data_IF_152592577325
#
_entry.id   IF_152592577325
#
_cell.length_a   1.000
_cell.length_b   1.000
_cell.length_c   1.000
_cell.angle_alpha   90.00
_cell.angle_beta   90.00
_cell.angle_gamma   90.00
#
_symmetry.space_group_name_H-M   'P 1'
#
loop_
_entity.id
_entity.type
_entity.pdbx_description
1 polymer ?
#
# COMPACT_ATOMS: atom_id res chain seq x y z
N UNK A 1 53.05 -38.30 -11.43
CA UNK A 1 51.63 -37.82 -12.00
C UNK A 1 51.24 -37.10 -11.02
N UNK A 2 51.40 -35.86 -11.01
CA UNK A 2 51.67 -34.04 -9.94
C UNK A 2 50.33 -34.22 -10.25
N UNK A 3 49.56 -33.81 -8.69
CA UNK A 3 48.15 -33.38 -8.14
C UNK A 3 48.70 -31.88 -7.83
N UNK A 4 48.34 -30.77 -8.96
CA UNK A 4 48.26 -29.47 -8.54
C UNK A 4 46.57 -29.25 -7.18
N UNK A 5 47.07 -28.85 -6.68
CA UNK A 5 45.50 -28.24 -5.27
C UNK A 5 45.38 -27.01 -5.70
N UNK A 6 44.71 -26.43 -6.13
CA UNK A 6 44.29 -24.95 -6.56
C UNK A 6 43.32 -24.67 -4.92
N UNK A 7 44.19 -23.62 -4.38
CA UNK A 7 43.95 -22.70 -3.44
C UNK A 7 43.00 -21.65 -3.78
N UNK A 8 41.71 -21.52 -3.75
CA UNK A 8 40.87 -21.15 -4.19
C UNK A 8 40.82 -19.84 -2.65
N UNK A 9 40.91 -18.53 -2.82
CA UNK A 9 41.04 -17.55 -2.02
C UNK A 9 39.44 -17.55 -1.21
N UNK A 10 39.35 -17.20 0.06
CA UNK A 10 38.14 -17.11 0.64
C UNK A 10 37.61 -15.97 0.58
N UNK A 11 36.87 -16.08 0.06
CA UNK A 11 36.01 -15.14 -0.32
C UNK A 11 34.84 -14.76 1.24
N UNK A 12 35.75 -14.27 1.86
CA UNK A 12 34.87 -13.37 2.72
C UNK A 12 33.45 -12.67 2.24
N UNK A 13 32.73 -13.39 2.31
CA UNK A 13 31.42 -12.12 2.10
C UNK A 13 31.55 -11.11 3.85
N UNK A 14 31.43 -9.98 3.09
CA UNK A 14 31.46 -8.78 3.90
C UNK A 14 29.94 -8.47 3.72
N UNK A 15 28.99 -9.46 4.40
CA UNK A 15 27.50 -9.36 4.81
C UNK A 15 27.72 -8.82 6.14
N UNK A 16 27.87 -7.62 5.92
CA UNK A 16 28.17 -6.40 7.08
C UNK A 16 26.34 -5.90 6.22
N UNK A 17 24.84 -6.37 6.58
CA UNK A 17 23.67 -5.64 6.55
C UNK A 17 23.72 -4.69 7.75
N UNK A 18 24.15 -3.68 6.55
CA UNK A 18 23.77 -2.46 7.57
C UNK A 18 22.16 -2.66 8.33
N UNK A 19 22.50 -2.34 9.47
CA UNK A 19 21.48 -2.71 10.79
C UNK A 19 20.31 -1.28 10.36
N UNK A 20 19.03 -1.72 9.64
CA UNK A 20 18.33 -0.72 9.59
C UNK A 20 17.78 -0.24 10.68
N UNK A 21 17.65 0.89 10.90
CA UNK A 21 16.47 1.64 12.23
C UNK A 21 14.59 1.15 11.68
N UNK A 22 14.36 0.02 12.15
CA UNK A 22 13.26 -0.18 11.51
C UNK A 22 11.93 0.55 12.14
N UNK A 23 12.32 1.02 13.53
CA UNK A 23 11.45 2.09 14.30
C UNK A 23 11.66 3.47 13.57
N UNK A 24 12.43 3.89 13.27
CA UNK A 24 13.00 5.73 12.60
C UNK A 24 12.45 5.06 11.04
N UNK A 25 12.85 4.03 10.33
CA UNK A 25 11.94 3.97 9.48
C UNK A 25 10.47 3.80 9.45
N UNK A 26 9.90 3.25 10.09
CA UNK A 26 8.32 3.01 10.39
C UNK A 26 8.03 4.74 10.47
N UNK A 27 8.81 5.33 11.28
CA UNK A 27 8.22 6.74 11.57
C UNK A 27 8.21 7.70 10.31
N UNK A 28 9.49 7.30 9.78
CA UNK A 28 9.12 7.74 8.47
C UNK A 28 8.61 7.52 7.42
N UNK A 29 7.49 6.53 7.20
CA UNK A 29 6.61 6.08 6.45
C UNK A 29 5.33 7.08 6.69
N UNK A 30 5.08 6.81 8.38
CA UNK A 30 3.97 7.17 8.82
C UNK A 30 3.91 9.27 8.62
N UNK A 31 5.26 9.71 9.00
CA UNK A 31 5.22 11.05 8.32
C UNK A 31 5.30 11.58 7.23
N UNK A 32 5.05 10.53 6.22
CA UNK A 32 4.91 10.67 4.67
C UNK A 32 3.03 10.73 4.54
N UNK A 33 2.62 10.42 5.52
CA UNK A 33 1.09 9.90 5.31
C UNK A 33 0.37 11.62 5.28
N UNK A 34 -0.26 10.89 3.86
CA UNK A 34 -0.92 12.66 3.15
C UNK A 34 -2.44 12.32 4.30
N UNK A 35 -2.73 14.53 4.58
CA UNK A 35 -3.67 14.67 5.45
C UNK A 35 -5.05 13.92 4.71
N UNK A 36 -5.93 13.31 5.72
CA UNK A 36 -6.91 12.84 5.29
C UNK A 36 -8.04 14.42 4.55
N UNK A 37 -8.36 14.43 3.21
CA UNK A 37 -9.15 15.51 2.78
C UNK A 37 -10.51 16.02 4.02
N UNK A 38 -9.78 17.25 4.13
CA UNK A 38 -11.37 17.98 4.68
C UNK A 38 -12.54 17.99 4.19
N UNK A 39 -13.48 17.07 4.57
CA UNK A 39 -14.82 17.00 4.00
C UNK A 39 -15.72 18.13 4.80
N UNK A 40 -16.09 18.76 4.08
CA UNK A 40 -16.67 20.31 4.08
C UNK A 40 -17.88 19.97 5.12
N UNK A 41 -17.58 19.60 6.37
CA UNK A 41 -18.59 19.98 7.40
C UNK A 41 -19.67 18.98 8.05
N UNK A 42 -19.79 18.27 7.23
CA UNK A 42 -21.10 16.83 7.51
C UNK A 42 -20.63 16.16 8.86
N UNK A 43 -21.42 16.48 9.87
CA UNK A 43 -21.15 15.67 10.79
C UNK A 43 -21.00 13.78 11.28
N UNK A 44 -21.85 13.44 10.11
CA UNK A 44 -21.66 11.49 9.48
C UNK A 44 -20.90 11.34 9.18
N UNK A 45 -19.45 12.12 9.19
CA UNK A 45 -17.95 11.56 8.66
C UNK A 45 -16.97 11.68 9.73
N UNK A 46 -17.28 12.35 10.74
CA UNK A 46 -15.97 12.26 11.93
C UNK A 46 -15.65 11.38 12.10
N UNK A 47 -16.23 10.06 12.09
CA UNK A 47 -15.41 9.03 12.34
C UNK A 47 -14.54 7.99 11.71
N UNK A 48 -14.34 8.71 10.32
CA UNK A 48 -13.14 7.97 9.37
C UNK A 48 -11.92 8.55 9.90
N UNK A 49 -11.62 9.95 10.34
CA UNK A 49 -10.35 9.94 10.83
C UNK A 49 -9.75 9.56 11.83
N UNK A 50 -11.21 9.18 12.60
CA UNK A 50 -10.81 8.54 14.15
C UNK A 50 -10.71 7.22 14.17
N UNK A 51 -11.26 6.32 12.96
CA UNK A 51 -10.32 5.19 12.65
C UNK A 51 -9.24 5.34 11.94
N UNK A 52 -9.05 6.16 11.31
CA UNK A 52 -7.58 5.96 10.24
C UNK A 52 -6.79 6.56 11.80
N UNK A 53 -6.69 7.84 12.68
CA UNK A 53 -6.11 7.87 13.84
C UNK A 53 -5.46 6.67 14.77
N UNK A 54 -6.48 6.26 15.16
CA UNK A 54 -6.44 4.74 16.07
C UNK A 54 -5.95 3.41 15.08
N UNK A 55 -6.03 3.58 13.97
CA UNK A 55 -4.85 2.43 13.41
C UNK A 55 -2.99 3.10 13.13
N UNK A 56 -3.49 4.39 13.02
CA UNK A 56 -1.66 4.78 13.14
C UNK A 56 -1.23 4.88 14.49
N UNK A 57 -1.91 5.06 15.22
CA UNK A 57 -1.38 4.75 17.03
C UNK A 57 -1.21 3.12 17.12
N UNK A 58 -1.49 2.16 16.68
CA UNK A 58 -1.87 1.07 16.79
C UNK A 58 -0.08 0.12 16.07
N UNK A 59 -0.44 1.14 14.75
CA UNK A 59 0.52 0.66 14.22
C UNK A 59 2.32 1.29 14.53
N UNK A 60 2.23 2.75 15.25
CA UNK A 60 3.35 3.34 16.25
C UNK A 60 4.24 2.34 17.48
N UNK A 61 2.77 1.66 17.93
CA UNK A 61 3.58 0.59 18.87
C UNK A 61 3.87 -0.94 18.38
N UNK A 62 3.39 -0.69 17.17
CA UNK A 62 3.93 -2.35 16.46
C UNK A 62 5.46 -1.84 16.07
N UNK A 63 6.48 -3.02 15.46
CA UNK A 63 7.93 -2.92 14.52
C UNK A 63 7.27 -3.79 13.16
N UNK A 64 8.24 -3.27 12.44
CA UNK A 64 8.16 -3.97 11.11
C UNK A 64 9.14 -4.97 11.68
N UNK A 65 8.42 -6.17 10.93
CA UNK A 65 8.72 -7.60 11.14
C UNK A 65 10.33 -7.70 11.21
N UNK A 66 11.01 -8.79 11.50
CA UNK A 66 12.07 -9.51 11.30
C UNK A 66 11.98 -11.23 10.91
N UNK A 67 13.10 -11.62 10.03
CA UNK A 67 13.14 -12.89 10.13
C UNK A 67 13.08 -13.90 11.19
N UNK A 68 13.15 -13.23 12.87
CA UNK A 68 13.19 -14.09 13.98
C UNK A 68 11.71 -14.47 14.50
N UNK A 69 10.49 -13.86 13.80
CA UNK A 69 9.40 -14.25 14.47
C UNK A 69 9.11 -15.15 13.04
N UNK A 70 8.01 -16.07 13.75
CA UNK A 70 8.46 -17.19 13.07
C UNK A 70 7.30 -17.19 11.79
N UNK A 71 5.94 -16.54 11.71
CA UNK A 71 5.49 -15.60 10.50
C UNK A 71 6.43 -15.35 9.78
N UNK A 72 7.13 -14.43 9.90
CA UNK A 72 8.40 -13.59 9.17
C UNK A 72 9.72 -14.38 8.52
N UNK A 73 9.91 -15.59 8.91
CA UNK A 73 11.09 -16.07 8.80
C UNK A 73 11.47 -16.70 7.50
N UNK A 74 10.57 -16.62 6.28
CA UNK A 74 10.91 -16.91 4.75
C UNK A 74 10.69 -15.67 3.92
N UNK A 75 10.75 -14.54 5.08
CA UNK A 75 10.32 -13.06 4.72
C UNK A 75 10.89 -12.46 4.80
N UNK A 76 12.27 -12.17 4.33
CA UNK A 76 13.15 -11.38 4.12
C UNK A 76 12.96 -9.24 3.83
N UNK A 77 12.67 -8.47 4.97
CA UNK A 77 12.40 -7.37 4.61
C UNK A 77 13.95 -6.62 4.29
N UNK A 78 14.87 -6.91 4.44
CA UNK A 78 16.07 -6.12 4.40
C UNK A 78 16.29 -5.33 3.08
N UNK A 79 15.46 -5.59 1.85
CA UNK A 79 15.96 -5.07 0.89
C UNK A 79 14.87 -3.78 0.79
N UNK A 80 13.55 -4.07 1.18
CA UNK A 80 12.67 -3.22 1.25
C UNK A 80 13.06 -2.15 2.23
N UNK A 81 13.46 -2.27 3.47
CA UNK A 81 14.23 -1.73 4.31
C UNK A 81 15.23 -0.54 3.76
N UNK A 82 16.27 -0.69 2.98
CA UNK A 82 17.17 -0.10 2.19
C UNK A 82 16.60 0.97 1.16
N UNK A 83 14.79 0.97 0.72
CA UNK A 83 14.29 1.52 0.22
C UNK A 83 13.75 2.50 0.61
N UNK A 84 13.80 3.89 0.21
CA UNK A 84 13.09 5.43 0.24
C UNK A 84 12.35 5.80 0.07
N UNK A 85 11.07 4.85 0.47
CA UNK A 85 9.78 5.72 -0.07
C UNK A 85 9.47 6.88 0.08
N UNK A 86 8.85 7.46 -1.05
CA UNK A 86 8.14 8.94 -0.64
C UNK A 86 6.75 8.57 -1.61
N UNK A 87 6.00 9.64 -1.13
CA UNK A 87 4.48 9.54 -1.93
C UNK A 87 4.91 9.66 -3.95
N UNK A 88 3.92 9.49 -4.22
CA UNK A 88 4.14 9.27 -6.06
C UNK A 88 3.83 10.91 -6.35
N UNK A 89 4.29 11.99 -7.44
CA UNK A 89 4.21 12.69 -7.73
C UNK A 89 2.96 12.72 -8.72
N UNK A 90 2.14 13.78 -8.73
CA UNK A 90 0.86 13.67 -9.50
C UNK A 90 1.53 13.15 -11.23
N UNK A 91 0.70 12.06 -11.38
CA UNK A 91 0.85 11.45 -12.71
C UNK A 91 -0.32 11.42 -13.23
N UNK A 92 -0.67 11.64 -14.77
CA UNK A 92 -1.55 11.39 -16.00
C UNK A 92 -1.47 10.04 -16.37
N UNK A 93 -2.71 9.08 -16.18
CA UNK A 93 -2.42 8.26 -16.64
C UNK A 93 -3.79 8.28 -18.27
N UNK A 94 -3.13 7.99 -19.27
CA UNK A 94 -4.53 6.99 -20.25
C UNK A 94 -4.97 5.79 -20.55
N UNK A 95 -5.97 5.89 -21.11
CA UNK A 95 -7.18 4.52 -21.43
C UNK A 95 -5.99 3.94 -21.93
N UNK A 96 -4.93 4.55 -23.25
CA UNK A 96 -4.16 3.61 -23.87
C UNK A 96 -3.21 2.99 -22.95
N UNK A 97 -2.23 3.66 -21.74
CA UNK A 97 -1.55 3.02 -20.88
C UNK A 97 -1.93 1.27 -20.35
N UNK A 98 -3.72 1.68 -19.89
CA UNK A 98 -4.28 0.30 -19.56
C UNK A 98 -4.41 -0.44 -20.59
N UNK A 99 -4.34 -0.57 -21.59
CA UNK A 99 -5.50 -1.53 -22.76
C UNK A 99 -4.65 -2.84 -22.71
N UNK A 100 -3.71 -2.86 -22.13
CA UNK A 100 -3.09 -4.65 -22.36
C UNK A 100 -3.64 -5.19 -21.25
N UNK A 101 -4.17 -4.15 -20.15
CA UNK A 101 -4.29 -4.69 -18.44
C UNK A 101 -5.92 -5.12 -18.56
N UNK A 102 -6.52 -4.50 -19.27
CA UNK A 102 -7.94 -4.89 -19.70
C UNK A 102 -8.78 -5.67 -20.31
N UNK A 103 -9.30 -6.50 -19.25
CA UNK A 103 -9.66 -7.97 -19.07
C UNK A 103 -11.00 -8.03 -20.80
N UNK A 104 -11.15 -8.26 -21.49
CA UNK A 104 -12.21 -8.52 -22.52
C UNK A 104 -13.27 -8.39 -21.99
N UNK A 105 -13.39 -9.45 -21.27
CA UNK A 105 -14.75 -9.67 -20.43
C UNK A 105 -15.24 -8.71 -19.16
N UNK A 106 -14.54 -7.96 -18.90
CA UNK A 106 -14.60 -7.07 -18.04
C UNK A 106 -14.26 -5.55 -18.20
N UNK A 107 -14.54 -5.28 -19.55
CA UNK A 107 -14.11 -3.99 -20.45
C UNK A 107 -14.95 -2.79 -19.95
N UNK A 108 -16.43 -3.21 -19.08
CA UNK A 108 -17.44 -2.61 -18.63
C UNK A 108 -17.61 -2.59 -17.37
N UNK A 109 -16.73 -3.14 -16.54
CA UNK A 109 -16.78 -3.22 -15.15
C UNK A 109 -15.44 -3.18 -14.58
N UNK A 110 -15.23 -2.07 -14.67
CA UNK A 110 -13.89 -1.76 -14.08
C UNK A 110 -13.27 -0.64 -12.96
N UNK A 111 -12.51 -0.59 -12.30
CA UNK A 111 -12.57 0.33 -11.60
C UNK A 111 -10.85 0.80 -11.29
N UNK A 112 -10.55 2.20 -11.98
CA UNK A 112 -9.19 2.83 -12.09
C UNK A 112 -8.80 3.34 -10.57
N UNK A 113 -7.45 3.13 -10.15
CA UNK A 113 -7.22 4.09 -8.73
C UNK A 113 -5.60 4.00 -8.87
N UNK A 114 -5.19 5.65 -8.69
CA UNK A 114 -3.99 5.88 -9.42
C UNK A 114 -3.26 6.30 -7.78
N UNK A 115 -2.35 5.53 -7.65
CA UNK A 115 -1.41 5.95 -6.82
C UNK A 115 -2.30 5.97 -5.24
N UNK A 116 -2.65 4.84 -5.50
CA UNK A 116 -3.84 4.65 -4.08
C UNK A 116 -4.85 5.87 -3.64
N UNK A 117 -4.99 7.20 -4.73
CA UNK A 117 -5.97 8.00 -4.68
C UNK A 117 -7.35 7.79 -4.87
N UNK A 118 -8.18 8.91 -5.26
CA UNK A 118 -9.52 8.06 -5.42
C UNK A 118 -9.91 7.70 -6.80
N UNK A 119 -10.78 7.21 -6.85
CA UNK A 119 -11.33 6.59 -8.58
C UNK A 119 -11.50 7.20 -9.52
N UNK A 120 -10.78 6.77 -10.86
CA UNK A 120 -10.54 7.96 -11.77
C UNK A 120 -11.74 7.37 -12.79
N UNK A 121 -12.80 8.39 -12.51
CA UNK A 121 -14.17 8.54 -13.58
C UNK A 121 -13.50 7.90 -14.72
N UNK A 122 -12.94 8.60 -15.92
CA UNK A 122 -12.55 8.75 -16.79
C UNK A 122 -12.34 7.29 -17.47
N UNK A 123 -11.43 6.69 -16.29
CA UNK A 123 -10.83 5.15 -16.81
C UNK A 123 -11.22 4.34 -16.59
N UNK A 124 -12.35 4.03 -15.42
CA UNK A 124 -13.15 3.84 -14.74
C UNK A 124 -14.67 3.04 -16.01
N UNK A 125 -15.04 2.11 -15.67
CA UNK A 125 -16.14 1.59 -16.69
C UNK A 125 -17.36 0.67 -15.36
N UNK A 126 -18.36 1.62 -15.54
CA UNK A 126 -19.37 0.92 -14.76
C UNK A 126 -20.40 0.47 -15.06
N UNK A 127 -20.59 0.41 -16.76
CA UNK A 127 -21.84 -0.04 -16.98
C UNK A 127 -22.23 -0.98 -16.97
N UNK A 128 -21.37 -2.05 -17.05
CA UNK A 128 -21.58 -3.43 -16.68
C UNK A 128 -21.73 -4.23 -15.49
N UNK A 129 -21.62 -3.08 -14.33
CA UNK A 129 -22.03 -3.82 -13.13
C UNK A 129 -23.51 -4.04 -13.20
N UNK A 130 -23.94 -5.72 -12.24
CA UNK A 130 -25.37 -5.66 -11.95
C UNK A 130 -26.37 -4.45 -11.67
N UNK A 131 -27.62 -4.37 -11.80
CA UNK A 131 -28.52 -3.63 -11.04
C UNK A 131 -28.24 -3.86 -9.43
N UNK A 132 -28.44 -2.80 -8.74
CA UNK A 132 -28.17 -2.28 -7.51
C UNK A 132 -26.96 -1.88 -6.72
N UNK A 133 -25.83 -2.25 -7.92
CA UNK A 133 -24.53 -2.13 -7.41
C UNK A 133 -24.29 -0.92 -7.49
N UNK A 134 -23.26 0.18 -6.24
CA UNK A 134 -23.08 1.09 -5.83
C UNK A 134 -21.60 1.34 -5.81
N UNK A 135 -21.29 2.08 -6.79
CA UNK A 135 -19.57 2.71 -6.91
C UNK A 135 -19.78 3.80 -6.37
N UNK A 136 -18.84 4.12 -5.25
CA UNK A 136 -18.44 5.97 -5.15
C UNK A 136 -17.06 5.72 -4.70
N UNK A 137 -16.35 7.30 -4.16
CA UNK A 137 -15.56 7.22 -3.72
C UNK A 137 -15.91 7.33 -1.71
N UNK A 138 -15.18 6.87 -1.32
CA UNK A 138 -15.21 7.06 0.56
C UNK A 138 -16.03 8.71 0.70
N UNK A 139 -15.28 9.66 0.32
CA UNK A 139 -15.97 10.89 0.16
C UNK A 139 -17.23 11.24 -0.20
N UNK A 140 -18.00 10.97 -1.04
CA UNK A 140 -19.16 11.44 -1.47
C UNK A 140 -20.55 10.22 -0.91
N UNK A 141 -19.80 9.00 -0.41
CA UNK A 141 -20.26 7.79 -0.27
C UNK A 141 -21.39 7.87 0.87
N UNK A 142 -21.32 8.60 1.90
CA UNK A 142 -21.59 8.86 3.37
C UNK A 142 -23.14 8.66 3.58
N UNK A 143 -23.47 8.30 2.76
CA UNK A 143 -25.17 8.74 3.41
C UNK A 143 -25.67 6.81 3.65
N UNK A 144 -24.90 6.44 3.26
CA UNK A 144 -24.91 4.91 4.59
C UNK A 144 -24.67 4.88 5.35
N UNK A 145 -24.73 3.99 6.51
CA UNK A 145 -23.90 3.87 7.84
C UNK A 145 -22.73 2.93 7.54
N UNK A 146 -21.56 3.41 6.76
CA UNK A 146 -20.17 2.73 6.57
C UNK A 146 -19.51 2.29 8.01
N UNK A 147 -19.82 3.65 8.37
CA UNK A 147 -19.24 3.03 9.79
C UNK A 147 -19.60 2.10 10.88
N UNK A 148 -20.51 1.32 10.60
CA UNK A 148 -20.99 -0.17 11.00
C UNK A 148 -20.16 -1.49 10.49
N UNK A 149 -19.43 -1.37 8.86
CA UNK A 149 -18.88 -2.41 8.33
C UNK A 149 -17.17 -2.10 8.63
N UNK A 150 -16.85 -0.33 8.62
CA UNK A 150 -15.39 -0.63 8.55
C UNK A 150 -14.40 -0.72 10.03
N UNK A 151 -13.37 -1.31 9.88
CA UNK A 151 -12.68 -1.40 10.89
C UNK A 151 -13.34 -1.93 12.19
N UNK A 152 -13.85 -2.95 12.02
CA UNK A 152 -14.57 -4.14 13.27
C UNK A 152 -13.84 -5.57 12.97
N UNK A 153 -12.91 -5.64 14.31
CA UNK A 153 -12.05 -6.00 14.44
C UNK A 153 -12.12 -6.78 15.79
#
# INVERSE_FOLDING_TARGET
>A
MTIQVSMVPDVAETNAQVKVDRQAYLQSLLHQRAPFPSLDGEPSQVWLPVIRDRATEQVTELAIPSTREEEWRFTDLADLLQTQFVPAPPHSVELADLAAWILPEASESRLVFVDGGVLHQTLSAIAGLPAGTIVSNLPPALEQPLQNYLAKL
#
